data_IF_994985076458
#
_entry.id   IF_994985076458
#
_cell.length_a   1.000
_cell.length_b   1.000
_cell.length_c   1.000
_cell.angle_alpha   90.00
_cell.angle_beta   90.00
_cell.angle_gamma   90.00
#
_symmetry.space_group_name_H-M   'P 1'
#
loop_
_entity.id
_entity.type
_entity.pdbx_description
1 polymer ?
#
# COMPACT_ATOMS: atom_id res chain seq x y z
N UNK A 1 42.31 -6.02 18.84
CA UNK A 1 41.22 -7.38 18.97
C UNK A 1 39.89 -6.74 18.89
N UNK A 2 39.09 -5.74 19.72
CA UNK A 2 38.16 -4.76 19.31
C UNK A 2 38.03 -4.21 18.14
N UNK A 3 39.27 -3.47 17.95
CA UNK A 3 38.95 -2.14 16.41
C UNK A 3 39.05 -3.10 15.10
N UNK A 4 39.58 -4.53 15.30
CA UNK A 4 39.09 -5.54 14.11
C UNK A 4 37.72 -5.77 13.81
N UNK A 5 36.85 -6.18 15.25
CA UNK A 5 36.08 -6.42 15.08
C UNK A 5 34.53 -5.17 14.97
N UNK A 6 35.50 -4.73 14.76
CA UNK A 6 34.59 -3.25 14.10
C UNK A 6 34.06 -3.35 12.86
N UNK A 7 34.93 -3.65 11.71
CA UNK A 7 34.90 -3.50 10.17
C UNK A 7 34.00 -4.56 9.66
N UNK A 8 33.94 -5.88 10.41
CA UNK A 8 32.54 -6.93 9.63
C UNK A 8 31.61 -6.52 10.27
N UNK A 9 30.77 -5.82 11.09
CA UNK A 9 30.10 -5.39 11.76
C UNK A 9 29.23 -4.77 10.81
N UNK A 10 27.94 -5.47 10.21
CA UNK A 10 26.77 -4.66 9.50
C UNK A 10 26.60 -3.17 10.16
N UNK A 11 26.30 -1.95 9.32
CA UNK A 11 25.73 -1.14 9.77
C UNK A 11 24.30 -0.88 9.16
N UNK A 12 23.42 -0.88 10.47
CA UNK A 12 21.75 -0.44 9.99
C UNK A 12 21.53 0.85 10.61
N UNK A 13 20.63 1.52 10.36
CA UNK A 13 20.44 2.72 10.61
C UNK A 13 19.69 2.78 11.68
N UNK A 14 18.71 1.78 12.17
CA UNK A 14 18.04 1.19 12.91
C UNK A 14 18.06 -0.18 12.88
N UNK A 15 18.28 -0.59 14.58
CA UNK A 15 18.09 -2.11 14.91
C UNK A 15 16.53 -2.78 14.82
N UNK A 16 16.96 -3.91 14.22
CA UNK A 16 15.55 -4.90 13.85
C UNK A 16 14.69 -4.87 15.04
N UNK A 17 13.49 -4.04 15.03
CA UNK A 17 12.68 -4.31 16.62
C UNK A 17 11.84 -5.40 15.84
N UNK A 18 11.50 -6.37 16.93
CA UNK A 18 10.41 -7.28 16.92
C UNK A 18 9.08 -6.65 17.51
N UNK A 19 7.87 -5.97 16.64
CA UNK A 19 7.27 -5.40 17.06
C UNK A 19 5.86 -6.03 17.60
N UNK A 20 6.00 -7.58 17.10
CA UNK A 20 4.82 -8.29 17.88
C UNK A 20 3.28 -7.79 16.99
N UNK A 21 3.78 -7.47 15.87
CA UNK A 21 2.47 -7.36 14.73
C UNK A 21 3.22 -7.28 13.83
N UNK A 22 2.43 -7.86 12.64
CA UNK A 22 2.27 -7.32 10.83
C UNK A 22 1.59 -6.44 10.75
N UNK A 23 2.11 -5.43 10.00
CA UNK A 23 1.54 -4.56 8.80
C UNK A 23 2.04 -5.52 7.64
N UNK A 24 0.58 -5.51 7.15
CA UNK A 24 0.18 -6.45 5.67
C UNK A 24 -0.54 -5.45 4.88
N UNK A 25 0.29 -4.78 3.53
CA UNK A 25 -0.59 -3.97 2.57
C UNK A 25 -0.68 -4.74 1.59
N UNK A 26 -2.10 -5.19 0.84
CA UNK A 26 -2.50 -5.93 -0.14
C UNK A 26 -3.05 -4.68 -1.08
N UNK A 27 -1.90 -4.61 -2.23
CA UNK A 27 -2.91 -3.83 -3.69
C UNK A 27 -3.22 -4.58 -4.43
N UNK A 28 -4.41 -4.18 -5.08
CA UNK A 28 -5.13 -4.59 -6.38
C UNK A 28 -5.33 -3.66 -7.52
N UNK A 29 -5.08 -4.26 -8.44
CA UNK A 29 -5.13 -3.36 -10.13
C UNK A 29 -6.01 -1.98 -9.32
N UNK A 30 -5.41 -0.88 -10.02
CA UNK A 30 -5.73 0.28 -9.86
C UNK A 30 -7.32 0.36 -11.06
N UNK A 31 -8.24 0.91 -10.48
CA UNK A 31 -9.69 0.82 -10.80
C UNK A 31 -10.31 -0.41 -11.15
N UNK A 32 -9.85 -1.20 -9.69
CA UNK A 32 -10.85 -1.95 -8.89
C UNK A 32 -11.69 -1.22 -8.11
N UNK A 33 -13.11 -1.47 -7.62
CA UNK A 33 -14.32 -0.70 -7.04
C UNK A 33 -14.04 -1.46 -5.40
N UNK A 34 -14.30 -0.42 -4.56
CA UNK A 34 -13.81 -0.62 -3.11
C UNK A 34 -14.72 -1.79 -2.60
N UNK A 35 -15.85 -2.53 -3.37
CA UNK A 35 -16.49 -3.84 -2.98
C UNK A 35 -15.66 -5.21 -3.17
N UNK A 36 -15.12 -4.80 -4.09
CA UNK A 36 -13.91 -5.91 -4.84
C UNK A 36 -12.67 -5.96 -3.93
N UNK A 37 -12.10 -4.54 -3.68
CA UNK A 37 -11.24 -4.67 -2.57
C UNK A 37 -11.33 -5.06 -1.18
N UNK A 38 -12.20 -4.80 -0.83
CA UNK A 38 -13.06 -4.97 0.65
C UNK A 38 -13.13 -7.02 0.50
N UNK A 39 -13.65 -7.70 -0.69
CA UNK A 39 -13.52 -8.91 -0.30
C UNK A 39 -12.36 -9.46 -0.56
N UNK A 40 -11.70 -8.40 -1.37
CA UNK A 40 -10.09 -9.42 -1.29
C UNK A 40 -9.41 -8.94 0.14
N UNK A 41 -9.75 -7.82 0.92
CA UNK A 41 -9.15 -7.99 2.35
C UNK A 41 -10.06 -8.42 3.08
N UNK A 42 -11.00 -8.81 2.68
CA UNK A 42 -11.77 -10.02 4.03
C UNK A 42 -11.58 -11.39 3.50
N UNK A 43 -11.04 -11.83 2.27
CA UNK A 43 -10.04 -13.11 2.27
C UNK A 43 -8.92 -13.04 2.90
N UNK A 44 -8.45 -12.24 3.08
CA UNK A 44 -7.02 -12.01 3.77
C UNK A 44 -7.48 -11.80 5.41
N UNK A 45 -7.82 -11.30 5.85
CA UNK A 45 -8.33 -11.55 7.24
C UNK A 45 -8.86 -13.23 7.82
N UNK A 46 -9.63 -13.95 6.76
CA UNK A 46 -9.80 -15.00 6.92
C UNK A 46 -8.75 -15.87 7.32
N UNK A 47 -7.61 -15.61 6.15
CA UNK A 47 -6.31 -16.44 5.77
C UNK A 47 -5.78 -16.16 6.81
N UNK A 48 -4.98 -14.75 7.73
CA UNK A 48 -4.43 -14.72 8.90
C UNK A 48 -5.29 -15.10 9.91
N UNK A 49 -6.40 -15.15 9.95
CA UNK A 49 -7.28 -15.91 11.29
C UNK A 49 -7.60 -17.04 11.75
N UNK A 50 -6.84 -17.86 10.30
CA UNK A 50 -6.74 -18.93 10.83
C UNK A 50 -4.75 -20.25 10.75
N UNK A 51 -4.54 -18.47 10.98
CA UNK A 51 -2.98 -19.09 11.88
C UNK A 51 -3.24 -18.81 13.15
N UNK A 52 -2.34 -19.94 14.01
CA UNK A 52 -2.72 -19.85 15.94
C UNK A 52 -2.10 -18.65 16.15
N UNK A 53 -1.03 -18.13 15.98
CA UNK A 53 -0.51 -17.25 16.55
C UNK A 53 -1.06 -15.67 16.01
N UNK A 54 -2.28 -15.84 15.31
CA UNK A 54 -2.66 -14.26 14.81
C UNK A 54 -4.26 -14.62 15.55
N UNK A 55 -4.42 -13.49 16.37
CA UNK A 55 -6.11 -13.91 17.25
C UNK A 55 -7.09 -12.45 16.32
N UNK A 56 -6.32 -11.88 16.10
CA UNK A 56 -7.06 -10.87 16.02
C UNK A 56 -6.43 -9.88 14.73
N UNK A 57 -7.00 -9.40 13.96
CA UNK A 57 -6.70 -8.21 12.57
C UNK A 57 -7.59 -7.21 12.72
N UNK A 58 -6.78 -5.90 12.31
CA UNK A 58 -7.72 -4.30 11.79
C UNK A 58 -7.20 -4.42 10.49
N UNK A 59 -8.76 -4.24 9.60
CA UNK A 59 -8.12 -3.66 8.07
C UNK A 59 -8.72 -2.49 7.99
N UNK A 60 -7.99 -1.60 7.11
CA UNK A 60 -8.67 -0.57 6.65
C UNK A 60 -8.38 -0.67 5.33
N UNK A 61 -9.48 -0.17 4.33
CA UNK A 61 -9.45 -0.52 2.76
C UNK A 61 -9.83 0.82 2.29
N UNK A 62 -9.01 1.51 1.07
CA UNK A 62 -9.60 2.62 0.50
C UNK A 62 -9.39 3.95 1.12
N UNK A 63 -9.85 5.33 0.86
CA UNK A 63 -9.67 6.18 1.51
C UNK A 63 -10.54 6.49 2.41
N UNK A 64 -10.40 7.44 3.95
CA UNK A 64 -11.06 7.78 4.64
C UNK A 64 -11.34 8.95 4.37
N UNK A 65 -12.22 9.67 4.41
CA UNK A 65 -12.41 11.20 4.04
C UNK A 65 -11.77 12.46 4.57
N UNK A 66 -11.01 11.97 5.69
CA UNK A 66 -10.49 13.20 6.53
C UNK A 66 -9.05 12.85 7.00
N UNK A 67 -8.61 11.56 6.03
CA UNK A 67 -7.17 10.89 6.22
C UNK A 67 -6.48 11.96 5.20
N UNK A 68 -5.03 12.70 5.70
CA UNK A 68 -4.09 13.03 5.32
C UNK A 68 -3.23 12.03 4.23
N UNK A 69 -3.66 10.68 4.76
CA UNK A 69 -2.54 9.89 4.05
C UNK A 69 -3.38 8.72 3.16
N UNK A 70 -4.48 9.39 2.56
CA UNK A 70 -5.46 8.21 1.69
C UNK A 70 -4.51 7.50 0.90
N UNK A 71 -5.27 6.09 1.54
CA UNK A 71 -5.16 5.20 0.55
C UNK A 71 -5.42 5.00 -1.01
N UNK A 72 -4.98 4.42 -2.29
CA UNK A 72 -6.27 4.28 -3.06
C UNK A 72 -7.56 2.81 -3.06
N UNK A 73 -8.65 3.02 -3.15
CA UNK A 73 -9.89 2.36 -3.05
C UNK A 73 -9.24 0.95 -3.80
N UNK A 74 -8.45 0.85 -4.18
CA UNK A 74 -7.80 -0.76 -4.56
C UNK A 74 -6.33 -0.99 -3.46
N UNK A 75 -6.52 -0.95 -2.26
CA UNK A 75 -5.62 -1.15 -1.36
C UNK A 75 -6.01 -1.13 0.04
N UNK A 76 -5.74 -2.05 0.86
CA UNK A 76 -6.30 -2.64 2.41
C UNK A 76 -5.12 -2.52 2.97
N UNK A 77 -5.01 -2.02 4.22
CA UNK A 77 -4.01 -2.18 4.98
C UNK A 77 -4.56 -3.14 6.37
N UNK A 78 -3.40 -4.10 6.60
CA UNK A 78 -4.64 -5.05 8.14
C UNK A 78 -2.79 -5.07 8.86
N UNK A 79 -3.41 -4.64 9.93
CA UNK A 79 -2.51 -4.70 11.26
C UNK A 79 -3.21 -6.33 11.84
N UNK A 80 -1.97 -7.07 11.79
CA UNK A 80 -2.46 -8.57 12.19
C UNK A 80 -0.93 -8.76 13.68
N UNK A 81 -1.81 -8.37 14.82
CA UNK A 81 -0.75 -8.80 16.18
C UNK A 81 -0.65 -10.25 16.06
N UNK A 82 0.62 -10.44 16.32
CA UNK A 82 0.68 -11.99 17.18
C UNK A 82 1.45 -12.37 17.90
N UNK A 83 1.23 -13.62 18.48
CA UNK A 83 1.86 -14.05 20.00
C UNK A 83 3.02 -15.15 19.34
N UNK A 84 4.44 -15.65 19.12
CA UNK A 84 5.16 -16.80 18.98
C UNK A 84 4.95 -17.81 19.78
N UNK A 85 4.49 -18.82 19.02
CA UNK A 85 4.25 -19.82 20.25
C UNK A 85 5.93 -20.73 19.64
N UNK A 86 5.80 -21.95 19.12
CA UNK A 86 6.53 -23.02 19.22
C UNK A 86 7.71 -22.92 18.29
N UNK A 87 7.36 -21.86 17.01
CA UNK A 87 7.83 -21.41 16.26
C UNK A 87 8.38 -20.22 15.79
N UNK A 88 10.23 -20.09 14.66
CA UNK A 88 10.97 -18.99 14.61
C UNK A 88 9.77 -17.91 14.23
N UNK A 89 9.85 -16.45 13.98
CA UNK A 89 9.03 -15.74 13.42
C UNK A 89 8.92 -16.00 11.99
N UNK A 90 10.39 -15.99 10.97
CA UNK A 90 10.27 -16.60 9.64
C UNK A 90 9.81 -17.60 9.17
N UNK A 91 9.58 -19.08 9.94
CA UNK A 91 8.44 -19.65 9.70
C UNK A 91 7.21 -18.87 9.54
N UNK A 92 6.74 -18.59 10.65
CA UNK A 92 5.36 -17.40 10.62
C UNK A 92 5.35 -16.51 9.24
N UNK A 93 6.29 -15.82 9.13
CA UNK A 93 6.37 -14.82 8.02
C UNK A 93 6.23 -16.12 6.69
N UNK A 94 6.56 -17.17 6.69
CA UNK A 94 6.85 -17.64 5.88
C UNK A 94 5.72 -18.02 5.13
N UNK A 95 4.62 -18.76 6.72
CA UNK A 95 3.05 -19.26 6.53
C UNK A 95 2.27 -18.16 5.91
N UNK A 96 2.50 -16.94 6.58
CA UNK A 96 1.28 -15.68 6.02
C UNK A 96 1.76 -15.47 4.28
N UNK A 97 2.85 -15.19 4.13
CA UNK A 97 3.04 -15.54 2.81
C UNK A 97 2.66 -16.60 2.00
N UNK A 98 2.45 -17.69 2.17
CA UNK A 98 2.41 -18.78 1.56
C UNK A 98 0.66 -18.60 1.17
N UNK A 99 -0.01 -18.56 2.51
CA UNK A 99 -1.51 -18.19 2.71
C UNK A 99 -1.84 -17.13 1.70
N UNK A 100 -1.29 -15.95 1.95
CA UNK A 100 -2.17 -14.56 1.29
C UNK A 100 -1.54 -14.64 -0.08
N UNK A 101 -0.18 -15.49 -0.70
CA UNK A 101 -0.13 -15.33 -2.03
C UNK A 101 -0.87 -16.24 -2.90
N UNK A 102 -2.48 -16.61 -2.23
CA UNK A 102 -3.70 -17.74 -2.70
C UNK A 102 -4.47 -16.48 -3.60
N UNK A 103 -4.31 -15.27 -3.08
CA UNK A 103 -5.05 -14.02 -3.24
C UNK A 103 -4.63 -13.60 -4.87
N UNK A 104 -5.67 -14.01 -5.65
CA UNK A 104 -5.49 -13.72 -7.15
C UNK A 104 -5.43 -12.25 -7.20
N UNK A 105 -4.54 -11.71 -8.10
CA UNK A 105 -4.62 -10.61 -8.59
C UNK A 105 -4.73 -9.66 -7.32
N UNK A 106 -3.92 -9.93 -6.44
CA UNK A 106 -3.14 -8.77 -5.35
C UNK A 106 -1.64 -8.85 -4.95
N UNK A 107 -1.22 -7.92 -4.69
CA UNK A 107 0.19 -7.69 -4.44
C UNK A 107 -0.06 -7.47 -2.83
N UNK A 108 0.72 -8.33 -2.33
CA UNK A 108 1.34 -8.20 -0.35
C UNK A 108 2.61 -7.89 -0.60
N UNK A 109 2.77 -7.42 0.76
CA UNK A 109 3.68 -6.66 1.09
C UNK A 109 3.45 -6.61 2.47
N UNK A 110 4.47 -7.71 3.14
CA UNK A 110 4.68 -7.71 4.75
C UNK A 110 5.51 -7.09 5.28
N UNK A 111 5.16 -6.61 6.34
CA UNK A 111 6.12 -5.22 6.80
C UNK A 111 6.10 -5.47 9.04
N UNK A 112 6.60 -4.23 9.69
CA UNK A 112 6.17 -4.06 10.98
C UNK A 112 5.91 -2.60 10.58
N UNK A 113 4.94 -1.94 12.02
CA UNK A 113 4.16 -0.88 12.01
C UNK A 113 5.44 0.42 12.17
N UNK A 114 6.18 0.03 12.63
CA UNK A 114 7.41 1.16 12.70
C UNK A 114 7.95 1.07 11.78
N UNK A 115 8.65 0.08 11.19
CA UNK A 115 9.82 0.07 10.31
C UNK A 115 9.35 0.58 8.60
N UNK A 116 7.72 -0.14 8.52
CA UNK A 116 6.83 0.56 7.68
C UNK A 116 6.81 1.65 7.22
N UNK A 117 6.67 2.76 8.50
CA UNK A 117 6.52 4.01 8.28
C UNK A 117 7.76 4.73 7.97
N UNK A 118 8.72 4.47 8.61
CA UNK A 118 9.92 5.00 8.98
C UNK A 118 10.68 4.63 7.09
N UNK A 119 10.90 3.36 6.81
CA UNK A 119 11.03 3.28 5.29
C UNK A 119 10.34 3.97 4.28
N UNK A 120 9.16 4.37 4.32
CA UNK A 120 8.07 5.26 3.64
C UNK A 120 8.37 7.00 3.89
N UNK A 121 8.53 7.17 5.13
CA UNK A 121 9.33 8.12 5.26
C UNK A 121 10.53 8.62 4.79
N UNK A 122 11.55 7.75 4.35
CA UNK A 122 12.66 7.88 4.25
C UNK A 122 12.82 7.94 2.33
N UNK A 123 12.55 6.58 2.25
CA UNK A 123 12.31 5.89 0.63
C UNK A 123 11.40 6.84 -0.27
N UNK A 124 10.05 7.01 -0.20
CA UNK A 124 8.82 7.32 -0.03
C UNK A 124 8.15 6.41 -0.65
N UNK A 125 8.54 4.65 -0.25
CA UNK A 125 8.06 3.95 -0.85
C UNK A 125 8.12 2.83 0.85
N UNK A 126 6.75 1.71 1.16
CA UNK A 126 7.11 1.03 2.30
C UNK A 126 8.14 -0.17 2.17
N UNK A 127 8.82 -0.28 1.22
CA UNK A 127 9.92 -1.52 1.22
C UNK A 127 11.13 -1.13 1.17
N UNK A 128 11.97 -1.94 1.39
CA UNK A 128 13.58 -1.53 1.92
C UNK A 128 14.32 -1.38 0.99
N UNK A 129 14.32 -1.64 -0.37
CA UNK A 129 14.58 -1.71 -1.67
C UNK A 129 13.86 -0.67 -2.28
N UNK A 130 13.79 0.56 -2.90
CA UNK A 130 13.15 0.88 -4.04
C UNK A 130 14.08 1.11 -5.35
N UNK A 131 13.68 1.02 -6.62
CA UNK A 131 14.56 0.56 -7.59
C UNK A 131 13.53 1.60 -8.72
N UNK A 132 13.73 2.91 -8.68
CA UNK A 132 12.78 4.28 -9.46
C UNK A 132 12.77 4.08 -10.49
N UNK A 133 12.07 3.33 -11.42
CA UNK A 133 12.32 4.13 -13.04
C UNK A 133 11.82 5.36 -13.30
N UNK A 134 12.23 6.15 -14.28
CA UNK A 134 12.07 7.60 -14.74
C UNK A 134 12.18 7.61 -16.24
N UNK A 135 10.88 7.69 -16.66
CA UNK A 135 10.56 7.90 -18.06
C UNK A 135 9.23 8.46 -18.32
N UNK A 136 8.82 9.20 -19.56
CA UNK A 136 7.79 9.62 -20.11
C UNK A 136 6.66 8.57 -20.56
N UNK A 137 7.00 7.34 -20.97
CA UNK A 137 5.90 6.61 -21.34
C UNK A 137 5.92 5.08 -19.72
N UNK A 138 4.70 5.26 -19.20
CA UNK A 138 4.45 4.70 -18.28
C UNK A 138 4.26 3.34 -18.85
N UNK A 139 3.61 3.16 -19.74
CA UNK A 139 3.66 1.36 -20.52
C UNK A 139 4.75 1.17 -21.04
N UNK A 140 5.72 1.85 -21.49
CA UNK A 140 7.03 1.18 -21.42
C UNK A 140 7.61 1.37 -20.19
N UNK A 141 7.62 1.93 -19.30
CA UNK A 141 8.26 1.85 -18.12
C UNK A 141 7.87 0.72 -17.04
N UNK A 142 6.24 0.11 -17.23
CA UNK A 142 5.83 -0.41 -16.56
C UNK A 142 6.53 -2.24 -17.19
N UNK A 143 6.61 -2.40 -18.48
CA UNK A 143 7.09 -3.13 -19.16
C UNK A 143 8.61 -3.48 -18.90
N UNK A 144 9.55 -2.44 -19.30
CA UNK A 144 10.77 -2.93 -18.30
C UNK A 144 11.05 -3.15 -16.85
N UNK A 145 9.78 -2.19 -15.51
CA UNK A 145 9.80 -2.82 -14.68
C UNK A 145 9.57 -4.07 -14.39
N UNK A 146 8.79 -4.96 -15.15
CA UNK A 146 8.18 -6.59 -15.48
C UNK A 146 9.90 -7.06 -15.58
N UNK A 147 10.40 -6.47 -16.94
CA UNK A 147 11.59 -7.23 -17.04
C UNK A 147 12.41 -7.24 -15.77
N UNK A 148 12.85 -6.35 -15.39
CA UNK A 148 13.59 -5.96 -14.05
C UNK A 148 13.07 -6.95 -13.44
N UNK A 149 12.03 -7.00 -12.79
CA UNK A 149 11.19 -7.72 -11.80
C UNK A 149 12.02 -9.33 -12.58
N UNK A 150 11.93 -9.69 -13.37
CA UNK A 150 11.62 -11.33 -13.91
C UNK A 150 13.69 -11.46 -14.05
N UNK A 151 14.20 -10.68 -14.01
CA UNK A 151 16.03 -10.83 -13.77
C UNK A 151 16.39 -11.34 -12.37
N UNK A 152 15.46 -10.23 -11.44
CA UNK A 152 15.93 -10.10 -10.28
C UNK A 152 15.48 -11.15 -8.87
N UNK A 153 14.12 -11.68 -9.39
CA UNK A 153 13.34 -12.27 -8.54
C UNK A 153 13.93 -13.70 -8.61
N UNK A 154 15.05 -14.14 -8.89
CA UNK A 154 15.81 -15.31 -8.29
C UNK A 154 16.78 -14.84 -7.15
N UNK A 155 17.16 -13.57 -7.05
CA UNK A 155 18.26 -13.71 -6.03
C UNK A 155 18.29 -14.15 -4.93
N UNK A 156 18.46 -14.69 -3.82
CA UNK A 156 18.43 -14.98 -2.72
C UNK A 156 18.38 -13.65 -1.47
N UNK A 157 17.34 -13.51 -0.80
CA UNK A 157 16.97 -12.93 -0.02
C UNK A 157 16.20 -11.55 -0.38
N UNK A 158 15.88 -11.90 -1.68
CA UNK A 158 14.85 -10.81 -2.45
C UNK A 158 13.52 -11.50 -2.00
N UNK A 159 12.18 -10.82 -1.55
CA UNK A 159 10.94 -11.28 -1.08
C UNK A 159 10.72 -10.12 -1.30
N UNK A 160 8.68 -10.32 -1.55
CA UNK A 160 7.68 -9.32 -1.65
C UNK A 160 8.35 -8.38 -3.17
N UNK A 161 8.64 -8.92 -3.96
CA UNK A 161 9.12 -8.03 -4.82
C UNK A 161 8.06 -7.78 -6.12
N UNK A 162 7.03 -6.62 -5.80
CA UNK A 162 6.67 -6.06 -6.70
C UNK A 162 7.09 -4.67 -7.57
N UNK A 163 5.98 -4.52 -8.66
CA UNK A 163 6.07 -3.80 -9.52
C UNK A 163 5.10 -2.99 -9.35
N UNK A 164 4.91 -1.17 -8.76
CA UNK A 164 4.24 -0.41 -9.10
C UNK A 164 3.35 0.13 -10.25
N UNK A 165 2.20 -0.43 -10.06
CA UNK A 165 1.54 -0.47 -11.35
C UNK A 165 0.95 1.26 -11.75
N UNK A 166 1.61 2.22 -12.21
CA UNK A 166 0.78 3.22 -12.15
C UNK A 166 0.05 3.21 -13.79
N UNK A 167 -1.21 3.45 -13.47
CA UNK A 167 -1.91 3.15 -14.97
C UNK A 167 -2.55 4.63 -15.05
N UNK A 168 -2.74 5.06 -16.52
CA UNK A 168 -3.74 5.98 -16.90
C UNK A 168 -4.84 5.45 -16.62
N UNK A 169 -5.50 7.03 -15.30
CA UNK A 169 -6.77 6.34 -14.45
C UNK A 169 -7.74 7.10 -15.62
N UNK A 170 -9.30 6.83 -15.61
CA UNK A 170 -10.46 7.76 -16.24
C UNK A 170 -10.49 9.30 -15.47
N UNK A 171 -10.57 10.20 -15.83
CA UNK A 171 -10.82 11.62 -14.89
C UNK A 171 -12.11 11.93 -15.36
N UNK A 172 -12.44 12.43 -14.73
CA UNK A 172 -13.77 13.56 -14.75
C UNK A 172 -13.37 14.64 -15.08
N UNK A 173 -13.25 15.77 -15.92
CA UNK A 173 -12.71 16.83 -16.09
C UNK A 173 -14.21 17.80 -16.12
N UNK A 174 -14.88 18.62 -14.94
CA UNK A 174 -15.84 19.19 -15.03
C UNK A 174 -15.60 20.92 -15.42
N UNK A 175 -15.39 21.20 -16.54
CA UNK A 175 -15.04 22.60 -17.25
C UNK A 175 -16.32 23.69 -16.94
N UNK A 176 -16.65 24.88 -16.21
CA UNK A 176 -17.75 25.48 -16.07
C UNK A 176 -17.33 26.59 -17.65
N UNK A 177 -18.76 26.59 -18.38
CA UNK A 177 -18.98 27.82 -19.40
C UNK A 177 -19.16 29.24 -18.64
N UNK A 178 -18.07 29.80 -18.72
CA UNK A 178 -17.98 31.14 -18.53
C UNK A 178 -18.78 31.86 -18.74
N UNK A 179 -19.22 31.85 -20.06
CA UNK A 179 -20.54 32.90 -20.28
C UNK A 179 -21.88 32.28 -19.72
N UNK A 180 -21.99 31.15 -19.71
CA UNK A 180 -23.63 30.83 -18.83
C UNK A 180 -23.41 31.18 -17.11
N UNK A 181 -21.96 30.70 -16.85
CA UNK A 181 -22.45 31.34 -15.55
C UNK A 181 -22.15 33.09 -14.91
N UNK A 182 -22.04 33.69 -15.77
CA UNK A 182 -22.39 35.25 -16.17
C UNK A 182 -23.82 35.34 -16.46
N UNK A 183 -24.43 34.73 -17.42
CA UNK A 183 -25.59 34.88 -18.03
C UNK A 183 -26.62 34.52 -16.81
N UNK A 184 -26.36 33.53 -15.61
CA UNK A 184 -27.11 33.22 -15.02
C UNK A 184 -26.82 33.63 -13.39
N UNK A 185 -25.79 34.66 -13.36
CA UNK A 185 -25.28 35.80 -11.85
C UNK A 185 -23.98 34.63 -11.05
N UNK A 186 -23.64 33.38 -11.14
CA UNK A 186 -23.17 32.75 -10.77
C UNK A 186 -21.64 32.55 -10.41
N UNK A 187 -20.96 32.93 -9.53
CA UNK A 187 -19.51 33.08 -9.74
C UNK A 187 -18.65 31.78 -9.72
N UNK A 188 -17.64 32.03 -9.94
CA UNK A 188 -16.64 30.58 -10.03
C UNK A 188 -16.37 29.93 -8.76
N UNK A 189 -16.53 30.35 -7.75
CA UNK A 189 -15.86 29.21 -6.27
C UNK A 189 -17.61 29.27 -6.07
N UNK A 190 -18.70 29.49 -6.64
CA UNK A 190 -20.28 28.89 -6.15
C UNK A 190 -20.41 28.13 -6.94
N UNK A 191 -19.77 27.93 -8.21
CA UNK A 191 -20.00 26.62 -8.77
C UNK A 191 -18.94 25.77 -8.10
N UNK A 192 -18.01 25.91 -8.02
CA UNK A 192 -16.60 24.98 -7.05
C UNK A 192 -17.25 24.21 -6.02
N UNK A 193 -17.78 25.41 -5.53
CA UNK A 193 -18.65 24.65 -4.15
C UNK A 193 -19.64 23.49 -4.54
N UNK A 194 -20.44 23.84 -5.05
CA UNK A 194 -21.34 23.35 -5.66
C UNK A 194 -21.07 21.87 -6.26
N UNK A 195 -20.07 21.72 -7.01
CA UNK A 195 -19.33 20.47 -7.49
C UNK A 195 -19.04 20.02 -6.60
N UNK A 196 -18.03 20.25 -5.79
CA UNK A 196 -17.33 19.87 -4.28
C UNK A 196 -18.50 19.33 -3.63
N UNK A 197 -19.50 19.71 -3.11
CA UNK A 197 -20.60 18.90 -2.30
C UNK A 197 -21.71 17.78 -2.93
N UNK A 198 -21.75 18.51 -4.19
CA UNK A 198 -22.13 17.22 -5.25
C UNK A 198 -21.69 15.90 -5.09
N UNK A 199 -20.52 15.99 -5.12
CA UNK A 199 -19.23 14.71 -5.85
C UNK A 199 -18.62 14.10 -4.58
N UNK A 200 -18.12 15.25 -3.65
CA UNK A 200 -17.28 14.77 -2.27
C UNK A 200 -18.15 14.55 -1.27
N UNK A 201 -19.13 15.54 -0.99
CA UNK A 201 -20.24 15.65 0.23
C UNK A 201 -19.37 17.18 0.69
N UNK A 202 -20.25 17.14 1.80
CA UNK A 202 -19.92 18.25 2.86
C UNK A 202 -20.33 17.89 4.41
N UNK A 203 -19.25 17.86 5.68
CA UNK A 203 -19.88 17.27 6.75
C UNK A 203 -20.70 18.53 7.34
N UNK A 204 -22.00 18.40 7.56
CA UNK A 204 -23.15 19.17 8.20
C UNK A 204 -22.80 19.28 9.36
N UNK A 205 -22.55 18.27 10.37
CA UNK A 205 -22.59 18.29 11.75
C UNK A 205 -21.10 17.31 12.21
N UNK A 206 -20.17 17.65 12.73
CA UNK A 206 -19.37 17.01 13.80
C UNK A 206 -19.89 16.73 15.24
#
# INVERSE_FOLDING_TARGET
VALGCFFPLGRSFLPPFNEGSFTINISSLPGISLEESDKMGHRAEELLLSIPEIQTVARKTGRAELDEHALGVNVSEIEAPFELKDRSRSELVAEVREKLGTIVGANVEIGQPISHRIDAMLSGTKANIAIKLFGDDLNRMFTLGNEIKSAIQGIPGIADLNVEQQIERPQLVISPKREMLAKYGISLPEFSEFVNVCLAGEAVSQ
#
